data_IF_952753368677
#
_entry.id   IF_952753368677
#
_cell.length_a   1.000
_cell.length_b   1.000
_cell.length_c   1.000
_cell.angle_alpha   90.00
_cell.angle_beta   90.00
_cell.angle_gamma   90.00
#
_symmetry.space_group_name_H-M   'P 1'
#
loop_
_entity.id
_entity.type
_entity.pdbx_description
1 polymer ?
#
# COMPACT_ATOMS: atom_id res chain seq x y z
N UNK A 1 24.93 23.87 -17.11
CA UNK A 1 23.79 22.31 -17.06
C UNK A 1 24.12 21.43 -15.73
N UNK A 2 23.72 22.44 -14.57
CA UNK A 2 24.51 21.50 -13.00
C UNK A 2 23.00 20.76 -12.94
N UNK A 3 23.22 19.56 -12.20
CA UNK A 3 22.14 18.43 -12.16
C UNK A 3 21.71 18.66 -10.63
N UNK A 4 20.58 18.84 -10.40
CA UNK A 4 20.16 18.77 -8.66
C UNK A 4 19.55 17.58 -8.39
N UNK A 5 20.47 16.74 -7.73
CA UNK A 5 20.51 16.05 -7.13
C UNK A 5 20.44 15.99 -5.52
N UNK A 6 19.50 16.55 -4.86
CA UNK A 6 19.62 16.65 -3.78
C UNK A 6 19.25 15.44 -2.32
N UNK A 7 19.52 14.72 -1.87
CA UNK A 7 19.59 14.67 -0.47
C UNK A 7 18.81 13.40 -0.02
N UNK A 8 19.06 12.44 0.10
CA UNK A 8 19.03 10.84 1.15
C UNK A 8 19.91 11.32 2.30
N UNK A 9 19.75 11.06 3.30
CA UNK A 9 20.75 10.90 4.15
C UNK A 9 20.44 9.60 5.05
N UNK A 10 21.24 8.68 5.48
CA UNK A 10 21.10 7.86 6.72
C UNK A 10 20.46 7.23 7.17
N UNK A 11 20.25 6.04 7.68
CA UNK A 11 20.88 5.21 8.69
C UNK A 11 20.62 3.81 8.38
N UNK A 12 21.53 2.81 8.97
CA UNK A 12 21.66 1.75 9.27
C UNK A 12 21.40 0.54 8.59
N UNK A 13 22.16 -0.58 8.03
CA UNK A 13 22.09 -1.68 7.31
C UNK A 13 21.90 -3.20 8.80
N UNK A 14 20.97 -3.85 8.64
CA UNK A 14 20.57 -4.82 8.90
C UNK A 14 20.78 -6.21 8.22
N UNK A 15 21.38 -7.24 8.09
CA UNK A 15 21.61 -7.96 7.04
C UNK A 15 20.37 -9.34 7.58
N UNK A 16 19.80 -9.25 6.42
CA UNK A 16 18.49 -9.68 6.24
C UNK A 16 18.70 -11.38 6.01
N UNK A 17 18.50 -12.38 6.68
CA UNK A 17 17.84 -13.94 6.91
C UNK A 17 16.50 -13.89 6.46
N UNK A 18 16.48 -14.40 5.12
CA UNK A 18 14.71 -14.78 4.82
C UNK A 18 14.41 -15.67 5.92
N UNK A 19 13.29 -14.97 6.22
CA UNK A 19 11.70 -15.46 6.71
C UNK A 19 11.19 -14.48 6.93
N UNK A 20 9.71 -14.71 6.51
CA UNK A 20 8.62 -13.74 6.51
C UNK A 20 8.04 -13.26 7.41
N UNK A 21 7.73 -12.24 7.68
CA UNK A 21 7.58 -11.78 9.42
C UNK A 21 8.00 -11.87 10.67
N UNK A 22 8.74 -10.91 10.75
CA UNK A 22 8.44 -10.20 12.51
C UNK A 22 9.25 -9.11 12.50
N UNK A 23 9.35 -8.01 12.52
CA UNK A 23 10.14 -6.91 13.62
C UNK A 23 10.34 -7.00 15.24
N UNK A 24 11.22 -7.61 15.33
CA UNK A 24 11.69 -7.17 17.11
C UNK A 24 11.91 -6.24 18.15
N UNK A 25 11.51 -6.13 18.95
CA UNK A 25 11.72 -5.05 19.58
C UNK A 25 13.11 -4.76 20.46
N UNK A 26 13.87 -3.79 20.87
CA UNK A 26 14.98 -3.29 21.40
C UNK A 26 14.84 -3.00 22.74
N UNK A 27 15.40 -3.63 23.56
CA UNK A 27 15.67 -3.29 25.20
C UNK A 27 16.06 -2.10 25.34
N UNK A 28 16.12 -1.40 26.25
CA UNK A 28 16.55 -0.29 26.63
C UNK A 28 18.21 -0.23 27.44
N UNK A 29 18.66 0.88 27.50
CA UNK A 29 19.83 1.24 28.65
C UNK A 29 19.42 2.83 28.56
N UNK A 30 19.76 3.34 29.55
CA UNK A 30 19.58 4.80 30.57
C UNK A 30 20.76 5.65 29.73
N UNK A 31 20.63 7.15 29.61
CA UNK A 31 22.06 7.61 30.08
C UNK A 31 21.18 8.94 29.27
N UNK A 32 21.50 9.69 30.90
CA UNK A 32 21.07 11.21 31.18
C UNK A 32 21.79 12.67 30.70
N UNK A 33 21.13 13.67 30.69
CA UNK A 33 21.43 14.83 29.54
C UNK A 33 22.99 15.78 30.10
N UNK A 34 23.68 16.24 28.93
CA UNK A 34 24.20 17.58 28.98
C UNK A 34 23.86 18.69 28.35
N UNK A 35 23.13 20.31 29.18
CA UNK A 35 22.92 21.26 29.04
C UNK A 35 23.81 22.21 28.29
N UNK A 36 23.33 22.80 27.71
CA UNK A 36 23.84 24.36 27.35
C UNK A 36 23.73 24.79 25.73
N UNK A 37 23.66 26.05 25.63
CA UNK A 37 23.39 27.23 26.14
C UNK A 37 21.91 27.96 25.17
N UNK A 38 21.10 28.69 26.01
CA UNK A 38 20.02 29.50 25.17
C UNK A 38 20.35 30.37 23.81
N UNK A 39 19.56 31.02 23.04
CA UNK A 39 19.71 32.36 22.22
C UNK A 39 18.63 32.13 21.01
N UNK A 40 17.61 33.12 21.53
CA UNK A 40 16.94 33.61 20.26
C UNK A 40 16.99 35.26 20.28
N UNK A 41 16.21 35.54 19.44
CA UNK A 41 14.95 35.51 19.08
C UNK A 41 15.24 36.03 17.67
N UNK A 42 14.10 35.59 16.66
CA UNK A 42 13.34 35.49 15.83
C UNK A 42 12.43 35.28 15.37
N UNK A 43 10.92 36.52 14.72
CA UNK A 43 10.07 35.46 15.08
C UNK A 43 9.74 34.85 13.36
N UNK A 44 9.70 33.54 13.52
CA UNK A 44 9.10 32.74 12.51
C UNK A 44 8.01 32.55 12.99
N UNK A 45 6.81 33.16 11.96
CA UNK A 45 5.26 32.82 11.62
C UNK A 45 5.45 30.79 11.74
N UNK A 46 5.15 30.46 12.92
CA UNK A 46 4.84 29.13 12.99
C UNK A 46 3.69 28.71 11.85
N UNK A 47 4.22 28.35 10.96
CA UNK A 47 3.05 27.76 10.01
C UNK A 47 2.65 26.16 11.11
N UNK A 48 1.78 25.91 11.06
CA UNK A 48 1.01 24.52 12.12
C UNK A 48 1.83 23.47 11.07
N UNK A 49 2.46 23.12 11.70
CA UNK A 49 3.21 21.87 11.53
C UNK A 49 2.79 21.01 11.90
N UNK A 50 1.14 20.95 11.38
CA UNK A 50 0.41 19.62 11.13
C UNK A 50 1.51 18.28 10.23
N UNK A 51 0.59 17.50 10.89
CA UNK A 51 0.90 15.93 10.35
C UNK A 51 0.23 16.17 9.02
N UNK A 52 0.68 15.79 7.89
CA UNK A 52 0.59 16.46 6.38
C UNK A 52 0.13 14.68 6.07
N UNK A 53 -0.98 14.52 5.43
CA UNK A 53 -1.27 13.14 4.71
C UNK A 53 -2.01 14.00 3.59
N UNK A 54 -1.01 14.58 2.49
CA UNK A 54 -1.79 14.95 1.01
C UNK A 54 -2.12 13.86 0.11
N UNK A 55 -3.94 14.34 -0.33
CA UNK A 55 -3.61 13.77 -1.37
C UNK A 55 -3.32 13.54 -2.69
N UNK A 56 -2.69 12.67 -3.53
CA UNK A 56 -2.13 12.51 -4.47
C UNK A 56 -2.35 11.89 -5.85
N UNK A 57 -1.59 11.98 -6.80
CA UNK A 57 -1.98 10.51 -7.86
C UNK A 57 -0.65 10.43 -8.81
N UNK A 58 -0.34 9.31 -8.67
CA UNK A 58 1.21 8.84 -9.33
C UNK A 58 1.18 8.08 -10.25
N UNK A 59 1.45 8.92 -11.28
CA UNK A 59 1.46 7.75 -12.96
C UNK A 59 2.38 6.71 -12.44
N UNK A 60 3.52 6.34 -11.78
CA UNK A 60 4.29 5.09 -11.86
C UNK A 60 3.79 4.19 -11.15
N UNK A 61 3.12 4.17 -10.04
CA UNK A 61 2.24 3.66 -9.31
C UNK A 61 1.01 3.17 -10.00
N UNK A 62 0.51 4.13 -10.82
CA UNK A 62 -0.96 3.64 -11.00
C UNK A 62 -0.14 2.48 -12.41
N UNK A 63 0.85 2.45 -13.28
CA UNK A 63 1.29 2.04 -14.62
C UNK A 63 1.59 0.69 -13.66
N UNK A 64 2.28 0.32 -12.51
CA UNK A 64 3.12 -0.52 -12.51
C UNK A 64 1.70 -1.52 -11.25
N UNK A 65 1.06 -1.03 -10.93
CA UNK A 65 -0.10 -1.53 -10.40
C UNK A 65 -1.27 -2.22 -11.90
N UNK A 66 -1.57 -0.84 -13.09
CA UNK A 66 -1.67 -1.52 -13.73
C UNK A 66 -1.59 -3.35 -14.31
N UNK A 67 -0.22 -2.86 -14.61
CA UNK A 67 0.75 -4.12 -15.01
C UNK A 67 0.11 -5.65 -14.13
N UNK A 68 0.42 -5.47 -13.16
CA UNK A 68 0.19 -6.47 -12.10
C UNK A 68 -1.69 -6.77 -12.13
N UNK A 69 -2.27 -5.91 -11.97
CA UNK A 69 -3.52 -6.09 -12.50
C UNK A 69 -3.95 -6.98 -13.70
N UNK A 70 -3.47 -6.58 -15.08
CA UNK A 70 -3.02 -6.82 -16.26
C UNK A 70 -2.83 -8.81 -15.66
N UNK A 71 -2.11 -8.95 -15.24
CA UNK A 71 -1.22 -10.56 -15.27
C UNK A 71 -1.96 -11.53 -14.22
N UNK A 72 -2.75 -10.62 -12.91
CA UNK A 72 -2.62 -11.77 -12.14
C UNK A 72 -4.59 -11.67 -12.17
N UNK A 73 -4.90 -13.17 -11.78
CA UNK A 73 -6.21 -13.37 -11.46
C UNK A 73 -6.73 -13.16 -10.24
N UNK A 74 -7.52 -11.97 -9.46
CA UNK A 74 -7.27 -11.41 -8.53
C UNK A 74 -8.58 -12.44 -7.72
N UNK A 75 -8.52 -13.35 -6.86
CA UNK A 75 -9.33 -14.44 -6.06
C UNK A 75 -9.72 -13.80 -4.45
N UNK A 76 -8.87 -13.03 -4.46
CA UNK A 76 -8.92 -12.95 -2.72
C UNK A 76 -10.63 -12.38 -2.48
N UNK A 77 -10.78 -12.30 -0.81
CA UNK A 77 -12.48 -11.90 -0.55
C UNK A 77 -12.35 -10.84 -0.81
N UNK A 78 -11.66 -9.83 -0.15
CA UNK A 78 -11.53 -8.64 -0.71
C UNK A 78 -10.36 -8.24 -1.79
N UNK A 79 -11.02 -7.79 -3.11
CA UNK A 79 -9.91 -7.92 -4.49
C UNK A 79 -9.21 -6.78 -4.02
N UNK A 80 -7.82 -7.19 -4.71
CA UNK A 80 -6.92 -5.42 -4.78
C UNK A 80 -7.17 -4.93 -5.71
N UNK A 81 -7.57 -5.46 -6.85
CA UNK A 81 -8.24 -4.61 -8.31
C UNK A 81 -9.16 -4.39 -8.42
N UNK A 82 -9.87 -3.79 -9.08
CA UNK A 82 -11.01 -3.47 -9.12
C UNK A 82 -11.65 -4.70 -10.10
N UNK A 83 -12.81 -5.35 -9.75
CA UNK A 83 -13.49 -6.71 -10.50
C UNK A 83 -13.59 -6.08 -12.11
N UNK A 84 -13.21 -6.40 -13.21
CA UNK A 84 -13.44 -6.17 -14.33
C UNK A 84 -12.32 -5.49 -15.09
N UNK A 85 -11.36 -4.96 -14.16
CA UNK A 85 -10.08 -3.61 -14.41
C UNK A 85 -9.58 -4.51 -16.06
N UNK A 86 -9.24 -5.84 -15.81
CA UNK A 86 -8.65 -6.21 -16.84
C UNK A 86 -8.94 -6.30 -18.36
N UNK A 87 -10.44 -6.61 -18.29
CA UNK A 87 -11.41 -6.39 -19.28
C UNK A 87 -11.64 -5.54 -20.03
N UNK A 88 -11.90 -4.38 -18.99
CA UNK A 88 -12.04 -3.07 -19.58
C UNK A 88 -11.13 -2.14 -20.16
N UNK A 89 -9.58 -2.73 -19.32
CA UNK A 89 -8.58 -2.16 -20.41
C UNK A 89 -8.17 -3.07 -21.74
N UNK A 90 -8.47 -4.20 -21.76
CA UNK A 90 -8.11 -4.95 -23.09
C UNK A 90 -9.40 -4.37 -23.97
N UNK A 91 -10.63 -4.14 -23.59
CA UNK A 91 -11.77 -3.38 -24.30
C UNK A 91 -11.27 -2.27 -24.97
N UNK A 92 -10.77 -1.28 -24.35
CA UNK A 92 -9.94 0.29 -24.53
C UNK A 92 -8.85 0.19 -25.16
N UNK A 93 -8.13 -1.13 -25.47
CA UNK A 93 -6.75 -1.29 -26.73
C UNK A 93 -7.54 -2.00 -27.36
N UNK A 94 -8.71 -3.11 -27.44
CA UNK A 94 -8.76 -3.06 -28.69
C UNK A 94 -9.71 -1.59 -29.60
N UNK A 95 -10.49 -0.76 -28.91
CA UNK A 95 -11.23 -0.25 -29.71
C UNK A 95 -10.04 0.74 -30.04
N UNK A 96 -9.06 1.05 -29.63
CA UNK A 96 -8.11 2.11 -29.98
C UNK A 96 -6.91 1.39 -30.92
N UNK A 97 -7.21 0.24 -31.34
CA UNK A 97 -6.26 -0.99 -32.10
C UNK A 97 -5.10 -1.15 -31.58
N UNK A 98 -4.61 -1.06 -30.27
CA UNK A 98 -3.29 -0.99 -29.69
C UNK A 98 -2.80 -2.64 -29.33
N UNK A 99 -1.33 -3.10 -29.19
CA UNK A 99 -1.37 -4.02 -29.02
C UNK A 99 -0.16 -3.70 -28.39
N UNK A 100 0.05 -4.20 -27.31
CA UNK A 100 1.51 -4.03 -26.39
C UNK A 100 2.48 -5.14 -26.39
N UNK A 101 3.53 -4.84 -25.64
CA UNK A 101 4.39 -6.16 -25.48
C UNK A 101 4.07 -7.00 -24.02
N UNK A 102 2.87 -6.01 -23.26
CA UNK A 102 2.77 -6.76 -21.99
C UNK A 102 1.75 -7.39 -22.45
N UNK A 103 0.52 -7.33 -23.75
CA UNK A 103 -0.36 -8.61 -24.17
C UNK A 103 0.77 -9.71 -24.80
N UNK A 104 1.43 -9.35 -25.07
CA UNK A 104 2.03 -10.33 -26.02
C UNK A 104 3.04 -11.44 -25.26
N UNK A 105 3.25 -10.69 -23.82
CA UNK A 105 3.97 -11.64 -22.87
C UNK A 105 3.50 -11.89 -21.32
N UNK A 106 1.84 -12.12 -21.66
CA UNK A 106 1.23 -12.28 -20.90
C UNK A 106 1.34 -13.36 -19.89
N UNK A 107 1.31 -14.60 -21.10
CA UNK A 107 1.47 -15.96 -20.40
C UNK A 107 2.92 -16.57 -20.22
N UNK A 108 3.93 -15.53 -20.41
CA UNK A 108 5.35 -15.93 -19.39
C UNK A 108 5.74 -15.29 -18.10
N UNK A 109 4.53 -14.08 -18.52
CA UNK A 109 5.28 -13.31 -16.91
C UNK A 109 4.25 -14.58 -16.17
N UNK A 110 2.67 -14.60 -16.42
CA UNK A 110 2.24 -15.13 -15.46
C UNK A 110 2.42 -17.15 -14.87
N UNK A 111 3.91 -17.86 -15.66
CA UNK A 111 4.08 -19.16 -15.55
C UNK A 111 4.71 -18.64 -14.36
N UNK A 112 5.50 -17.59 -14.21
CA UNK A 112 6.29 -17.46 -12.79
C UNK A 112 5.80 -17.33 -11.47
N UNK A 113 4.39 -16.32 -11.63
CA UNK A 113 3.57 -16.44 -10.42
C UNK A 113 3.10 -18.05 -9.98
N UNK A 114 2.97 -18.68 -11.13
CA UNK A 114 2.74 -20.38 -10.12
C UNK A 114 4.17 -21.06 -9.58
N UNK A 115 5.25 -20.65 -9.92
CA UNK A 115 6.24 -21.11 -9.63
C UNK A 115 6.94 -20.08 -8.22
N UNK A 116 7.17 -19.19 -8.26
CA UNK A 116 7.04 -18.05 -7.11
C UNK A 116 5.86 -17.51 -7.18
N UNK A 117 5.26 -17.91 -5.88
CA UNK A 117 4.13 -17.08 -5.38
C UNK A 117 4.73 -15.19 -4.55
N UNK A 118 5.81 -15.03 -4.29
CA UNK A 118 6.68 -14.27 -3.85
C UNK A 118 6.37 -12.87 -4.36
N UNK A 119 6.30 -12.98 -5.98
CA UNK A 119 6.55 -11.93 -7.09
C UNK A 119 5.64 -11.29 -7.08
N UNK A 120 4.26 -11.61 -6.54
CA UNK A 120 3.06 -10.73 -6.31
C UNK A 120 3.59 -9.55 -5.01
N UNK A 121 4.34 -10.01 -4.00
CA UNK A 121 4.75 -8.56 -3.07
C UNK A 121 5.55 -7.57 -3.76
N UNK A 122 6.03 -7.38 -5.19
CA UNK A 122 6.55 -6.98 -6.05
C UNK A 122 5.52 -5.73 -6.35
N UNK A 123 4.28 -5.81 -6.27
CA UNK A 123 3.69 -5.19 -6.34
C UNK A 123 3.91 -3.52 -5.65
N UNK A 124 4.24 -3.58 -4.01
CA UNK A 124 4.85 -2.60 -3.61
C UNK A 124 5.51 -1.86 -3.46
N UNK A 125 7.15 -2.07 -4.61
CA UNK A 125 8.14 -1.78 -4.90
C UNK A 125 7.63 -0.20 -5.58
N UNK A 126 6.90 -0.05 -6.27
CA UNK A 126 6.11 1.14 -6.96
C UNK A 126 6.35 2.87 -5.72
N UNK A 127 5.68 1.64 -4.59
CA UNK A 127 5.72 2.91 -3.45
C UNK A 127 6.91 3.61 -3.00
N UNK A 128 8.24 2.69 -3.28
CA UNK A 128 9.30 3.18 -2.56
C UNK A 128 10.23 4.68 -3.73
N UNK A 129 9.43 4.66 -4.46
CA UNK A 129 10.52 5.93 -5.73
C UNK A 129 9.51 6.66 -5.72
N UNK A 130 9.81 8.05 -6.14
CA UNK A 130 9.03 9.04 -6.33
C UNK A 130 8.54 9.33 -7.92
N UNK A 131 9.57 8.56 -8.85
CA UNK A 131 9.22 8.85 -10.41
C UNK A 131 9.62 7.00 -10.69
N UNK A 132 9.02 7.25 -12.00
CA UNK A 132 8.96 6.17 -13.33
C UNK A 132 10.49 5.94 -13.88
N UNK A 133 11.22 7.41 -13.83
CA UNK A 133 12.69 6.78 -14.30
C UNK A 133 13.53 6.60 -13.07
N UNK A 134 13.44 6.72 -12.12
CA UNK A 134 14.03 6.68 -10.71
C UNK A 134 14.07 5.33 -10.90
N UNK A 135 12.87 4.48 -10.70
CA UNK A 135 12.43 3.13 -10.07
C UNK A 135 12.76 2.04 -11.30
N UNK A 136 13.15 2.86 -13.00
CA UNK A 136 13.92 2.13 -14.32
C UNK A 136 15.50 2.16 -13.53
N UNK A 137 16.33 3.14 -13.35
CA UNK A 137 16.99 3.52 -13.15
C UNK A 137 17.87 2.19 -12.01
N UNK A 138 16.94 2.17 -11.00
CA UNK A 138 17.27 0.74 -9.91
C UNK A 138 17.16 0.04 -10.19
N UNK A 139 15.85 -0.60 -10.98
CA UNK A 139 15.97 -1.84 -12.02
C UNK A 139 16.54 -2.02 -12.94
N UNK A 140 17.65 -1.36 -13.67
CA UNK A 140 18.55 -1.68 -14.70
C UNK A 140 19.75 -1.92 -13.88
N UNK A 141 20.31 -0.93 -12.47
CA UNK A 141 21.39 -1.25 -11.72
C UNK A 141 21.19 -2.42 -10.93
N UNK A 142 19.67 -3.32 -10.55
CA UNK A 142 19.62 -4.06 -9.96
C UNK A 142 19.81 -5.64 -11.11
N UNK A 143 19.18 -5.13 -12.11
CA UNK A 143 19.74 -6.30 -13.43
C UNK A 143 21.06 -6.65 -13.65
N UNK A 144 21.80 -5.42 -13.81
CA UNK A 144 23.54 -5.47 -14.14
C UNK A 144 24.29 -5.68 -12.84
N UNK A 145 23.95 -5.57 -11.69
CA UNK A 145 24.16 -5.89 -10.27
C UNK A 145 24.39 -7.67 -10.59
N UNK A 146 23.19 -8.24 -10.83
CA UNK A 146 23.04 -9.39 -10.95
C UNK A 146 22.33 -9.78 -9.68
N UNK A 147 22.10 -8.78 -8.78
CA UNK A 147 20.81 -8.53 -7.57
C UNK A 147 21.78 -8.64 -6.38
N UNK A 148 23.54 -7.91 -6.57
CA UNK A 148 24.67 -7.99 -5.55
C UNK A 148 24.45 -6.60 -5.30
N UNK A 149 24.42 -6.43 -3.77
CA UNK A 149 24.26 -5.21 -3.19
C UNK A 149 26.01 -4.51 -3.27
N UNK A 150 27.04 -5.60 -3.44
CA UNK A 150 28.28 -5.50 -3.61
C UNK A 150 28.93 -4.70 -4.38
N UNK A 151 28.03 -5.53 -5.93
CA UNK A 151 28.73 -4.71 -6.67
C UNK A 151 28.21 -3.26 -7.13
N UNK A 152 27.62 -2.97 -6.24
CA UNK A 152 26.88 -1.82 -6.22
C UNK A 152 28.51 -0.56 -5.86
N UNK A 153 28.83 0.51 -6.74
CA UNK A 153 29.82 1.16 -6.68
C UNK A 153 29.52 2.34 -5.35
N UNK A 154 28.31 2.61 -5.17
CA UNK A 154 27.90 3.27 -3.80
C UNK A 154 27.03 2.99 -3.00
N UNK A 155 26.86 3.35 -1.94
CA UNK A 155 25.91 2.57 -0.51
C UNK A 155 24.45 2.70 -1.32
N UNK A 156 23.52 4.13 -2.08
CA UNK A 156 22.54 4.34 -2.33
C UNK A 156 22.22 3.21 -3.42
N UNK A 157 22.94 2.65 -3.91
CA UNK A 157 22.40 2.21 -5.27
C UNK A 157 22.81 0.43 -4.26
N UNK A 158 23.69 0.84 -3.74
CA UNK A 158 23.80 -0.89 -3.02
C UNK A 158 22.35 -1.32 -2.00
N UNK A 159 22.03 -0.33 -1.39
CA UNK A 159 20.65 -0.32 -0.66
C UNK A 159 19.31 -0.17 -1.92
N UNK A 160 19.12 0.44 -2.76
CA UNK A 160 18.26 -0.50 -3.33
C UNK A 160 18.48 -1.66 -4.24
N UNK A 161 19.36 -2.10 -4.99
CA UNK A 161 19.66 -3.55 -5.23
C UNK A 161 19.29 -4.56 -4.00
N UNK A 162 19.28 -4.44 -3.08
CA UNK A 162 19.64 -4.94 -1.59
C UNK A 162 17.89 -4.95 -1.80
N UNK A 163 17.03 -3.87 -1.73
CA UNK A 163 15.65 -4.13 -1.31
C UNK A 163 14.80 -4.61 -2.81
N UNK A 164 15.47 -4.77 -3.79
CA UNK A 164 14.80 -5.29 -5.18
C UNK A 164 15.22 -6.67 -5.19
N UNK A 165 16.54 -7.11 -4.56
CA UNK A 165 16.84 -8.91 -4.48
C UNK A 165 16.01 -9.67 -3.45
N UNK A 166 15.40 -8.70 -2.26
CA UNK A 166 14.42 -8.90 -1.79
C UNK A 166 13.08 -9.54 -1.79
N UNK A 167 12.63 -8.55 -2.70
CA UNK A 167 11.44 -9.13 -3.92
C UNK A 167 11.69 -10.15 -4.65
N UNK A 168 13.51 -10.14 -5.53
CA UNK A 168 13.22 -11.01 -6.54
C UNK A 168 14.56 -11.75 -6.72
N UNK A 169 14.37 -12.88 -5.75
CA UNK A 169 16.02 -12.88 -5.16
C UNK A 169 16.68 -14.10 -6.18
N UNK A 170 16.23 -15.00 -7.06
CA UNK A 170 16.46 -15.73 -8.04
C UNK A 170 16.57 -15.46 -9.34
N UNK A 171 17.74 -15.46 -10.12
CA UNK A 171 17.56 -14.97 -11.16
C UNK A 171 16.46 -15.08 -12.29
N UNK A 172 15.83 -15.92 -12.43
CA UNK A 172 14.69 -16.54 -12.71
C UNK A 172 13.48 -15.04 -12.50
N UNK A 173 13.54 -14.65 -11.34
CA UNK A 173 13.00 -13.89 -11.00
C UNK A 173 13.21 -12.26 -11.89
N UNK A 174 14.46 -12.21 -11.70
CA UNK A 174 15.26 -11.04 -12.32
C UNK A 174 15.32 -10.95 -13.51
N UNK A 175 15.14 -12.09 -14.28
CA UNK A 175 14.64 -12.46 -15.99
C UNK A 175 13.27 -12.10 -15.74
N UNK A 176 12.40 -12.00 -15.18
CA UNK A 176 11.01 -12.29 -15.11
C UNK A 176 11.15 -10.64 -14.64
N UNK A 177 10.95 -9.95 -13.93
CA UNK A 177 10.96 -8.34 -14.13
C UNK A 177 11.84 -7.46 -15.31
N UNK A 178 12.56 -7.57 -15.60
CA UNK A 178 12.99 -7.21 -16.92
C UNK A 178 12.33 -7.74 -17.90
N UNK A 179 11.56 -8.05 -17.94
CA UNK A 179 10.75 -8.88 -18.95
C UNK A 179 9.62 -7.91 -19.14
N UNK A 180 9.18 -8.17 -17.27
CA UNK A 180 7.74 -6.72 -16.74
C UNK A 180 7.80 -5.58 -17.02
N UNK A 181 9.49 -5.09 -16.76
CA UNK A 181 9.57 -3.38 -16.42
C UNK A 181 10.08 -3.01 -18.46
N UNK A 182 10.52 -3.81 -19.33
CA UNK A 182 10.49 -3.77 -20.57
C UNK A 182 9.23 -3.90 -21.28
N UNK A 183 7.69 -4.46 -20.44
CA UNK A 183 6.48 -4.82 -21.26
C UNK A 183 5.87 -3.44 -20.64
N UNK A 184 6.26 -2.83 -19.26
CA UNK A 184 5.48 -1.76 -19.07
C UNK A 184 5.73 -0.59 -19.65
N UNK A 185 7.41 -0.56 -20.17
CA UNK A 185 7.69 1.06 -20.74
C UNK A 185 7.07 0.66 -22.02
N UNK A 186 6.74 0.11 -23.30
CA UNK A 186 5.86 -0.51 -24.43
C UNK A 186 4.59 -0.07 -24.08
N UNK A 187 3.54 -0.61 -23.01
CA UNK A 187 2.51 -0.64 -22.60
C UNK A 187 2.18 1.08 -22.28
N UNK A 188 3.07 1.39 -21.43
CA UNK A 188 3.33 3.36 -21.08
C UNK A 188 3.08 3.98 -22.19
N UNK A 189 4.22 3.88 -22.92
CA UNK A 189 4.10 4.36 -24.39
C UNK A 189 2.94 4.76 -25.57
N UNK A 190 2.56 3.23 -25.29
CA UNK A 190 1.41 2.79 -26.26
C UNK A 190 0.26 2.92 -26.12
N UNK A 191 0.05 3.26 -24.80
CA UNK A 191 -1.30 2.72 -24.51
C UNK A 191 -1.94 3.71 -22.86
N UNK A 192 -1.23 3.53 -21.53
CA UNK A 192 -1.84 3.57 -20.59
C UNK A 192 -0.79 5.20 -20.25
N UNK A 193 -0.23 5.69 -20.43
CA UNK A 193 -0.12 7.13 -20.26
C UNK A 193 -1.28 8.07 -20.81
N UNK A 194 -1.61 8.19 -21.99
CA UNK A 194 -2.54 8.38 -22.73
C UNK A 194 -3.78 8.43 -21.99
N UNK A 195 -4.11 7.18 -21.82
CA UNK A 195 -5.13 7.01 -20.59
C UNK A 195 -5.56 7.46 -19.42
N UNK A 196 -4.01 7.23 -18.58
CA UNK A 196 -4.13 7.82 -17.31
C UNK A 196 -4.33 9.35 -17.38
N UNK A 197 -3.55 10.06 -18.38
CA UNK A 197 -3.75 11.11 -18.24
C UNK A 197 -5.47 11.42 -18.22
N UNK A 198 -5.95 11.08 -19.28
CA UNK A 198 -7.67 11.00 -19.66
C UNK A 198 -7.68 11.07 -18.49
N UNK A 199 -7.76 9.72 -17.78
CA UNK A 199 -8.71 10.29 -16.47
C UNK A 199 -8.15 11.19 -15.36
N UNK A 200 -7.03 11.19 -15.55
CA UNK A 200 -6.89 12.47 -14.56
C UNK A 200 -7.94 13.46 -14.54
N UNK A 201 -7.91 14.16 -16.04
CA UNK A 201 -9.27 14.97 -15.99
C UNK A 201 -10.35 14.76 -15.97
N UNK A 202 -10.71 13.81 -16.25
CA UNK A 202 -12.14 13.23 -15.91
C UNK A 202 -12.59 12.69 -14.59
N UNK A 203 -11.57 13.22 -13.91
CA UNK A 203 -11.82 12.40 -12.07
C UNK A 203 -11.55 13.51 -11.46
N UNK A 204 -11.13 14.75 -12.07
CA UNK A 204 -10.68 15.53 -11.14
C UNK A 204 -11.59 16.12 -10.12
N UNK A 205 -12.91 15.93 -10.04
CA UNK A 205 -13.98 16.50 -8.97
C UNK A 205 -14.24 15.24 -8.33
N UNK A 206 -13.79 14.03 -8.38
CA UNK A 206 -13.22 12.82 -7.20
C UNK A 206 -12.19 13.56 -6.64
N UNK A 207 -11.26 13.70 -6.91
CA UNK A 207 -9.93 14.38 -5.92
C UNK A 207 -10.21 15.15 -5.25
N UNK A 208 -11.19 15.93 -5.81
CA UNK A 208 -11.21 17.10 -4.87
C UNK A 208 -12.52 16.68 -3.58
N UNK A 209 -13.38 16.49 -4.14
CA UNK A 209 -14.32 15.01 -3.21
C UNK A 209 -13.95 14.38 -2.00
N UNK A 210 -12.81 13.40 -2.73
CA UNK A 210 -11.81 12.90 -1.81
C UNK A 210 -11.04 13.67 -0.72
N UNK A 211 -10.78 14.69 -0.93
CA UNK A 211 -9.70 15.49 -0.48
C UNK A 211 -10.50 16.44 0.39
N UNK A 212 -11.71 16.52 0.28
CA UNK A 212 -12.44 16.94 1.30
C UNK A 212 -13.09 16.50 2.18
N UNK A 213 -13.26 14.92 2.29
CA UNK A 213 -13.78 13.73 2.67
C UNK A 213 -12.79 13.47 3.74
N UNK A 214 -11.18 13.60 3.49
CA UNK A 214 -10.26 13.05 4.11
C UNK A 214 -9.79 14.40 4.75
N UNK A 215 -9.74 15.78 4.39
CA UNK A 215 -9.56 16.92 5.41
C UNK A 215 -10.77 16.86 6.69
N UNK A 216 -12.18 16.30 6.35
CA UNK A 216 -13.02 16.74 7.29
C UNK A 216 -12.33 15.37 8.58
N UNK A 217 -12.38 14.34 7.91
CA UNK A 217 -12.33 13.01 8.72
C UNK A 217 -10.99 12.44 9.35
N UNK A 218 -9.67 13.18 8.87
CA UNK A 218 -8.93 12.80 9.15
C UNK A 218 -8.29 13.08 10.77
N UNK A 219 -8.97 14.63 11.29
CA UNK A 219 -8.96 15.20 12.75
C UNK A 219 -9.34 13.86 13.95
N UNK A 220 -10.00 13.28 13.27
CA UNK A 220 -10.93 12.43 14.36
C UNK A 220 -10.14 10.80 14.25
N UNK A 221 -9.04 10.54 13.19
CA UNK A 221 -8.12 9.24 12.66
C UNK A 221 -6.79 9.65 13.41
N UNK A 222 -6.46 11.22 13.57
CA UNK A 222 -5.44 11.65 14.00
C UNK A 222 -4.89 11.09 15.38
N UNK A 223 -5.30 10.75 16.44
CA UNK A 223 -4.84 10.24 17.58
C UNK A 223 -4.46 8.71 17.36
N UNK A 224 -5.16 7.78 16.28
CA UNK A 224 -4.63 6.54 15.97
C UNK A 224 -3.42 6.76 15.10
N UNK A 225 -3.54 7.87 14.32
CA UNK A 225 -2.32 7.38 13.34
C UNK A 225 -0.75 8.14 14.23
N UNK A 226 -0.88 9.06 15.02
CA UNK A 226 0.21 9.57 15.84
C UNK A 226 0.61 8.21 16.59
N UNK A 227 -0.17 7.63 16.97
CA UNK A 227 -0.03 6.15 18.40
C UNK A 227 0.71 5.27 17.18
N UNK A 228 0.20 5.28 16.01
CA UNK A 228 0.52 4.08 15.50
C UNK A 228 1.69 4.65 14.51
N UNK A 229 2.56 5.26 15.02
CA UNK A 229 3.68 6.21 13.81
C UNK A 229 3.35 6.38 12.57
N UNK A 230 2.24 6.63 12.00
CA UNK A 230 1.46 6.62 10.97
C UNK A 230 1.36 8.17 11.07
N UNK A 231 1.71 9.53 12.15
CA UNK A 231 1.75 10.82 12.09
C UNK A 231 1.74 11.23 10.62
N UNK A 232 2.83 11.28 9.75
CA UNK A 232 3.12 11.85 8.67
C UNK A 232 2.95 10.61 7.87
N UNK A 233 2.55 11.08 6.21
CA UNK A 233 2.40 9.89 4.87
C UNK A 233 1.65 10.91 3.90
N UNK A 234 1.47 10.12 2.97
CA UNK A 234 0.42 10.42 1.79
C UNK A 234 0.01 9.32 1.47
N UNK A 235 -1.35 9.90 0.59
CA UNK A 235 -2.45 8.99 0.44
C UNK A 235 -2.38 8.83 -1.73
N UNK A 236 -2.38 8.18 -1.69
CA UNK A 236 -1.84 7.91 -3.46
C UNK A 236 -3.98 7.26 -4.01
N UNK A 237 -4.06 7.99 -4.94
CA UNK A 237 -5.19 7.90 -5.56
C UNK A 237 -5.14 6.69 -6.94
N UNK A 238 -5.52 5.24 -6.55
CA UNK A 238 -4.92 4.27 -7.95
C UNK A 238 -5.95 3.81 -8.57
N UNK A 239 -5.87 4.31 -10.03
CA UNK A 239 -6.91 3.38 -10.68
C UNK A 239 -7.32 1.82 -10.91
N UNK A 240 -6.36 1.14 -10.61
CA UNK A 240 -6.32 -0.09 -10.26
C UNK A 240 -6.93 -0.63 -9.21
N UNK A 241 -6.52 0.00 -8.53
CA UNK A 241 -6.97 -0.84 -6.92
C UNK A 241 -8.57 -0.62 -6.60
N UNK A 242 -8.82 -1.27 -5.58
CA UNK A 242 -10.20 -1.40 -5.02
C UNK A 242 -10.15 -1.40 -3.52
N UNK A 243 -10.81 -2.72 -3.10
CA UNK A 243 -10.72 -2.55 -1.50
C UNK A 243 -10.04 -2.83 -0.54
N UNK A 244 -8.69 -3.68 -0.97
CA UNK A 244 -7.72 -3.66 -0.46
C UNK A 244 -6.90 -3.09 -1.23
N UNK A 245 -6.13 -1.33 -0.33
CA UNK A 245 -5.37 -0.79 -1.10
C UNK A 245 -3.44 -1.42 -0.75
N UNK A 246 -2.68 -0.51 -0.81
CA UNK A 246 -1.30 -0.81 -0.71
C UNK A 246 -0.52 0.27 0.16
N UNK A 247 -0.69 -0.20 1.31
CA UNK A 247 0.42 0.52 2.23
C UNK A 247 1.60 0.39 2.26
N UNK A 248 2.89 0.98 2.36
CA UNK A 248 4.31 1.30 2.45
C UNK A 248 4.36 1.90 4.11
N UNK A 249 5.25 1.16 4.99
CA UNK A 249 5.06 1.54 6.47
C UNK A 249 6.62 2.01 6.44
N UNK A 250 7.21 2.67 5.45
CA UNK A 250 9.19 2.77 5.78
C UNK A 250 9.64 3.89 6.67
N UNK A 251 9.63 3.31 7.41
CA UNK A 251 10.40 4.11 9.14
C UNK A 251 9.39 5.35 9.29
N UNK A 252 9.49 6.43 10.56
CA UNK A 252 9.21 7.42 10.80
C UNK A 252 8.80 8.25 9.75
N UNK A 253 9.11 8.03 8.60
CA UNK A 253 8.82 9.40 7.63
C UNK A 253 8.35 9.18 5.97
N UNK A 254 8.40 8.03 5.78
CA UNK A 254 7.76 7.24 4.84
C UNK A 254 6.26 6.62 4.55
N UNK A 255 5.09 6.77 4.80
CA UNK A 255 4.03 6.03 4.93
C UNK A 255 3.34 6.84 3.78
N UNK A 256 3.39 5.62 2.63
CA UNK A 256 2.49 5.87 1.41
C UNK A 256 1.83 4.69 1.13
N UNK A 257 0.77 5.56 1.50
CA UNK A 257 -0.88 4.26 1.10
C UNK A 257 -2.30 4.66 -0.27
N UNK A 258 -1.21 3.78 -0.95
CA UNK A 258 -2.21 3.78 -2.63
C UNK A 258 -3.89 3.12 -2.37
N UNK A 259 -4.78 3.83 -2.38
CA UNK A 259 -5.90 3.20 -2.44
C UNK A 259 -6.92 3.47 -3.68
N UNK A 260 -8.21 3.03 -3.58
CA UNK A 260 -9.06 3.54 -4.85
C UNK A 260 -9.28 4.62 -5.59
N UNK A 261 -9.30 5.13 -6.57
CA UNK A 261 -9.58 5.90 -7.32
C UNK A 261 -11.22 6.00 -8.00
N UNK A 262 -12.38 6.00 -7.39
CA UNK A 262 -13.57 6.11 -7.40
C UNK A 262 -13.82 7.12 -9.18
N UNK A 263 -15.04 6.25 -9.80
CA UNK A 263 -15.40 7.02 -10.60
C UNK A 263 -16.03 8.49 -10.94
N UNK A 264 -16.87 8.36 -9.48
CA UNK A 264 -17.70 9.57 -9.66
C UNK A 264 -17.68 10.09 -8.21
N UNK A 265 -18.26 10.99 -8.37
CA UNK A 265 -17.80 11.70 -6.79
C UNK A 265 -18.95 11.61 -5.70
N UNK A 266 -19.87 11.06 -6.01
CA UNK A 266 -20.86 10.35 -4.96
C UNK A 266 -20.13 8.92 -4.33
N UNK A 267 -18.96 8.23 -5.14
CA UNK A 267 -18.32 7.36 -4.53
C UNK A 267 -17.26 7.46 -3.84
N UNK A 268 -16.38 8.79 -3.42
CA UNK A 268 -15.75 9.37 -2.95
C UNK A 268 -15.23 8.91 -1.48
N UNK A 269 -16.64 8.99 -0.72
CA UNK A 269 -16.25 8.10 0.59
C UNK A 269 -15.60 6.52 0.73
N UNK A 270 -15.58 6.27 -0.68
CA UNK A 270 -15.22 4.49 -0.86
C UNK A 270 -13.64 4.88 -0.31
N UNK A 271 -12.95 5.88 -0.92
CA UNK A 271 -11.47 5.78 -0.83
C UNK A 271 -11.16 6.28 0.70
N UNK A 272 -11.99 6.71 1.37
CA UNK A 272 -11.89 6.45 2.89
C UNK A 272 -11.71 5.75 3.99
N UNK A 273 -13.16 4.81 3.66
CA UNK A 273 -12.93 3.40 3.73
C UNK A 273 -11.71 2.39 3.34
N UNK A 274 -11.30 2.47 2.16
CA UNK A 274 -10.08 1.90 2.16
C UNK A 274 -8.66 2.83 2.55
N UNK A 275 -8.73 3.81 3.09
CA UNK A 275 -7.87 4.40 3.84
C UNK A 275 -8.03 3.82 5.60
N UNK A 276 -9.20 3.79 5.70
CA UNK A 276 -9.37 3.26 6.75
C UNK A 276 -8.62 1.97 7.09
N UNK A 277 -9.37 0.89 6.64
CA UNK A 277 -8.85 -0.23 6.03
C UNK A 277 -7.37 -0.55 6.24
N UNK A 278 -6.34 0.32 5.59
CA UNK A 278 -5.63 0.34 5.35
C UNK A 278 -4.58 0.50 6.26
N UNK A 279 -4.85 1.35 7.03
CA UNK A 279 -4.10 2.33 8.41
C UNK A 279 -3.97 1.19 9.45
N UNK A 280 -4.99 0.26 9.80
CA UNK A 280 -5.51 -0.59 10.43
C UNK A 280 -4.52 -2.22 10.63
N UNK A 281 -4.42 -2.33 9.29
CA UNK A 281 -3.69 -3.30 8.73
C UNK A 281 -2.78 -3.72 9.70
N UNK A 282 -2.04 -3.21 10.16
CA UNK A 282 -0.60 -3.70 11.19
C UNK A 282 -0.96 -3.94 12.40
N UNK A 283 -2.26 -3.62 12.91
CA UNK A 283 -2.68 -4.02 14.09
C UNK A 283 -3.73 -5.64 13.67
N UNK A 284 -3.82 -5.45 13.13
CA UNK A 284 -5.10 -6.82 12.43
C UNK A 284 -3.81 -7.95 12.36
N UNK A 285 -2.75 -7.39 11.58
CA UNK A 285 -1.88 -8.24 11.26
C UNK A 285 -1.19 -9.03 12.53
N UNK A 286 -0.64 -8.14 13.97
CA UNK A 286 -0.60 -8.36 15.10
C UNK A 286 -1.73 -9.20 15.70
N UNK A 287 -2.72 -8.57 15.57
CA UNK A 287 -3.94 -9.15 16.89
C UNK A 287 -3.71 -10.89 15.90
N UNK A 288 -3.69 -10.95 14.83
CA UNK A 288 -3.99 -12.31 14.14
C UNK A 288 -2.49 -12.97 14.61
N UNK A 289 -1.35 -12.84 14.22
CA UNK A 289 -0.18 -13.28 14.80
C UNK A 289 0.09 -14.25 16.41
N UNK A 290 -0.64 -12.84 17.00
CA UNK A 290 -0.46 -12.93 18.56
C UNK A 290 -1.13 -14.51 19.04
N UNK A 291 -2.36 -15.02 18.06
CA UNK A 291 -3.29 -15.32 18.68
C UNK A 291 -3.86 -17.09 17.59
N UNK A 292 -2.81 -16.98 16.69
CA UNK A 292 -2.89 -18.36 15.90
C UNK A 292 -1.48 -19.08 16.27
N UNK A 293 -1.78 -20.21 16.45
CA UNK A 293 -0.87 -21.53 16.73
C UNK A 293 0.16 -21.43 15.52
N UNK A 294 1.58 -22.25 15.56
CA UNK A 294 2.14 -22.61 14.84
C UNK A 294 1.22 -23.73 12.99
N UNK A 295 0.61 -24.04 14.12
CA UNK A 295 -0.18 -25.22 13.44
C UNK A 295 -1.00 -24.96 12.41
N UNK A 296 -1.67 -23.79 12.32
CA UNK A 296 -3.14 -23.06 11.72
C UNK A 296 -2.15 -22.21 10.85
N UNK A 297 -0.68 -21.61 11.12
CA UNK A 297 -0.10 -20.69 10.18
C UNK A 297 0.78 -21.63 9.30
N UNK A 298 0.99 -23.04 9.87
CA UNK A 298 1.09 -23.68 8.30
C UNK A 298 0.35 -24.16 7.24
N UNK A 299 -1.23 -24.65 8.09
CA UNK A 299 -2.26 -24.73 7.33
C UNK A 299 -2.50 -23.22 6.49
N UNK A 300 -1.89 -22.15 6.62
CA UNK A 300 -2.15 -21.21 5.81
C UNK A 300 -3.93 -20.36 6.60
N UNK A 301 -4.09 -20.64 7.89
CA UNK A 301 -5.21 -19.80 7.77
C UNK A 301 -4.95 -19.10 8.71
N UNK A 302 -3.65 -18.02 8.65
CA UNK A 302 -3.32 -16.61 9.58
C UNK A 302 -3.46 -16.32 8.52
N UNK A 303 -2.80 -16.16 7.33
CA UNK A 303 -3.29 -14.94 5.81
C UNK A 303 -4.80 -15.05 5.56
N UNK A 304 -5.84 -16.28 5.54
CA UNK A 304 -7.17 -15.92 5.60
C UNK A 304 -7.62 -14.70 6.74
N UNK A 305 -7.32 -14.92 8.13
CA UNK A 305 -7.86 -14.45 8.90
C UNK A 305 -6.86 -12.93 9.11
N UNK A 306 -6.05 -12.65 8.40
CA UNK A 306 -5.67 -11.44 8.36
C UNK A 306 -6.50 -10.15 7.45
N UNK A 307 -6.96 -10.51 6.76
CA UNK A 307 -7.83 -10.32 5.12
C UNK A 307 -8.78 -9.56 5.92
N UNK A 308 -9.48 -10.69 6.83
CA UNK A 308 -10.64 -10.55 7.03
C UNK A 308 -10.62 -9.71 8.69
N UNK A 309 -9.55 -9.55 9.55
CA UNK A 309 -9.26 -8.86 10.61
C UNK A 309 -9.09 -7.20 10.32
N UNK A 310 -8.59 -7.19 9.04
CA UNK A 310 -8.29 -5.69 8.55
C UNK A 310 -9.61 -5.10 8.46
N UNK A 311 -10.75 -5.40 8.01
CA UNK A 311 -11.73 -5.42 7.57
C UNK A 311 -12.37 -5.63 8.72
N UNK A 312 -12.35 -5.61 9.56
CA UNK A 312 -12.85 -5.87 10.89
C UNK A 312 -12.76 -4.59 11.77
N UNK A 313 -11.23 -4.79 11.83
CA UNK A 313 -10.69 -3.70 12.40
C UNK A 313 -11.12 -1.91 11.95
N UNK A 314 -11.15 -2.20 10.68
CA UNK A 314 -11.54 -0.62 10.02
C UNK A 314 -13.03 -0.25 10.72
N UNK A 315 -13.61 -1.08 10.96
CA UNK A 315 -14.98 -1.07 11.54
C UNK A 315 -15.06 -0.57 12.80
N UNK A 316 -14.29 -1.43 13.17
CA UNK A 316 -14.40 -1.29 15.22
C UNK A 316 -13.10 -0.01 15.23
N UNK A 317 -12.48 0.63 14.56
CA UNK A 317 -11.99 2.16 14.56
C UNK A 317 -13.25 3.07 14.10
N UNK A 318 -13.89 3.06 13.26
CA UNK A 318 -14.81 3.89 12.68
C UNK A 318 -15.92 4.07 13.91
N UNK A 319 -16.67 2.56 14.63
CA UNK A 319 -17.16 2.61 15.57
C UNK A 319 -17.09 3.61 16.74
N UNK A 320 -15.77 3.62 17.05
CA UNK A 320 -15.06 4.99 18.11
C UNK A 320 -14.86 6.53 17.85
N UNK A 321 -14.56 6.48 16.05
CA UNK A 321 -13.58 7.59 15.66
C UNK A 321 -14.78 8.29 15.22
N UNK A 322 -15.58 7.81 14.38
CA UNK A 322 -16.83 7.91 13.10
C UNK A 322 -17.53 7.44 12.73
N UNK A 323 -18.68 7.01 13.95
CA UNK A 323 -20.07 6.29 13.68
C UNK A 323 -20.40 5.79 12.59
N UNK A 324 -20.58 7.40 12.32
CA UNK A 324 -21.54 7.67 10.96
C UNK A 324 -21.32 6.99 9.96
N UNK A 325 -19.92 6.55 9.35
CA UNK A 325 -19.03 5.89 8.76
C UNK A 325 -19.32 4.09 8.53
N UNK A 326 -19.58 4.07 9.83
CA UNK A 326 -19.52 2.04 9.99
C UNK A 326 -20.39 1.80 9.22
N UNK A 327 -22.10 2.35 8.58
CA UNK A 327 -22.89 1.41 8.11
C UNK A 327 -22.59 1.54 6.32
N UNK A 328 -21.58 2.69 5.98
CA UNK A 328 -21.09 2.58 4.65
C UNK A 328 -20.33 2.04 4.86
N UNK A 329 -19.28 1.72 5.21
CA UNK A 329 -18.14 1.00 5.52
C UNK A 329 -18.41 -0.08 5.06
N UNK A 330 -19.13 -1.04 6.31
CA UNK A 330 -20.03 -2.56 5.75
C UNK A 330 -20.91 -2.54 4.63
N UNK A 331 -21.53 -1.88 4.07
CA UNK A 331 -21.87 -2.07 3.06
C UNK A 331 -21.04 -1.93 2.00
N UNK A 332 -19.72 -0.98 1.74
CA UNK A 332 -18.79 -1.39 0.60
C UNK A 332 -17.88 -2.11 0.63
N UNK A 333 -17.66 -3.15 2.08
CA UNK A 333 -16.69 -4.72 1.89
C UNK A 333 -17.50 -5.26 1.53
N UNK A 334 -19.57 -5.27 2.38
CA UNK A 334 -20.00 -6.55 1.85
C UNK A 334 -19.64 -7.03 -0.02
N UNK A 335 -20.28 -5.93 -0.62
CA UNK A 335 -20.62 -5.49 -2.05
C UNK A 335 -19.04 -6.00 -2.42
N UNK A 336 -17.89 -5.20 -1.70
CA UNK A 336 -16.27 -5.55 -2.71
C UNK A 336 -16.61 -7.39 -2.45
N UNK A 337 -16.40 -7.78 -1.51
CA UNK A 337 -16.44 -9.03 -0.98
C UNK A 337 -17.53 -10.18 -1.87
N UNK A 338 -18.39 -9.46 -2.57
CA UNK A 338 -19.65 -10.25 -3.44
C UNK A 338 -20.37 -10.97 -2.09
N UNK A 339 -20.86 -10.07 -1.14
CA UNK A 339 -21.98 -10.75 0.34
C UNK A 339 -23.00 -9.64 -0.33
N UNK A 340 -24.09 -10.36 0.43
CA UNK A 340 -25.15 -9.84 0.62
C UNK A 340 -25.08 -9.23 1.78
N UNK A 341 -25.91 -8.12 1.71
CA UNK A 341 -26.16 -6.80 2.79
C UNK A 341 -27.55 -7.70 3.80
N UNK A 342 -28.02 -7.51 4.74
CA UNK A 342 -29.03 -8.13 5.47
C UNK A 342 -29.63 -6.94 6.13
N UNK A 343 -30.58 -6.76 6.83
CA UNK A 343 -30.90 -6.16 7.59
C UNK A 343 -29.90 -4.96 8.90
N UNK A 344 -29.47 -5.53 8.98
CA UNK A 344 -28.18 -5.10 9.92
C UNK A 344 -26.65 -5.34 8.84
N UNK A 345 -26.35 -3.77 8.25
CA UNK A 345 -24.73 -3.91 7.91
C UNK A 345 -23.86 -4.40 8.91
N UNK A 346 -23.48 -3.62 9.62
CA UNK A 346 -22.74 -4.41 10.77
C UNK A 346 -22.74 -5.80 11.43
N UNK A 347 -23.74 -6.56 11.35
CA UNK A 347 -24.24 -7.82 11.22
C UNK A 347 -23.82 -9.01 10.60
N UNK A 348 -24.12 -8.75 9.46
CA UNK A 348 -23.84 -9.20 8.06
C UNK A 348 -22.25 -8.83 7.99
N UNK A 349 -21.42 -8.05 8.02
CA UNK A 349 -20.06 -7.32 7.93
C UNK A 349 -19.42 -8.84 8.64
N UNK A 350 -20.12 -9.24 9.97
CA UNK A 350 -19.16 -9.80 11.17
C UNK A 350 -19.77 -11.35 10.54
N UNK A 351 -20.18 -11.68 9.73
CA UNK A 351 -21.01 -12.71 8.92
C UNK A 351 -19.77 -13.41 7.61
N UNK A 352 -19.89 -12.26 6.90
CA UNK A 352 -18.97 -11.67 5.68
C UNK A 352 -17.21 -12.28 6.03
N UNK A 353 -16.93 -11.65 7.21
CA UNK A 353 -15.83 -11.85 7.44
C UNK A 353 -15.63 -12.29 8.84
N UNK A 354 -16.13 -13.94 9.03
CA UNK A 354 -15.87 -14.26 10.68
C UNK A 354 -14.55 -14.43 10.88
N UNK A 355 -14.02 -14.07 12.39
CA UNK A 355 -12.70 -14.03 13.28
C UNK A 355 -13.23 -15.15 14.27
N UNK A 356 -12.27 -15.94 14.40
CA UNK A 356 -11.82 -16.32 15.93
C UNK A 356 -12.02 -15.47 17.36
N UNK A 357 -12.84 -15.88 18.34
CA UNK A 357 -13.21 -14.75 19.30
C UNK A 357 -11.87 -14.24 19.75
N UNK A 358 -11.13 -15.11 20.11
CA UNK A 358 -9.49 -14.54 20.48
C UNK A 358 -9.12 -13.33 19.80
N UNK A 359 -9.13 -13.59 18.57
CA UNK A 359 -8.52 -12.15 17.60
C UNK A 359 -9.28 -11.50 17.81
N UNK A 360 -10.33 -11.20 17.57
CA UNK A 360 -11.72 -10.50 17.39
C UNK A 360 -11.10 -9.33 19.03
N UNK A 361 -11.24 -10.12 19.98
CA UNK A 361 -11.23 -9.38 21.41
C UNK A 361 -9.96 -8.63 21.72
N UNK A 362 -8.61 -9.51 20.75
CA UNK A 362 -7.78 -8.70 20.48
C UNK A 362 -7.38 -7.48 19.93
N UNK A 363 -8.37 -7.12 18.54
CA UNK A 363 -8.06 -6.20 17.84
C UNK A 363 -8.92 -5.30 18.59
N UNK A 364 -10.27 -5.51 19.64
CA UNK A 364 -11.21 -4.19 20.53
C UNK A 364 -10.02 -3.76 20.92
N UNK A 365 -9.36 -4.59 21.80
CA UNK A 365 -8.24 -4.43 23.08
C UNK A 365 -7.30 -3.20 22.27
N UNK A 366 -6.96 -3.55 21.38
CA UNK A 366 -5.53 -3.33 20.50
C UNK A 366 -5.81 -1.79 19.99
N UNK A 367 -6.86 -1.47 19.53
CA UNK A 367 -7.56 -0.50 19.08
C UNK A 367 -7.83 0.29 20.05
N UNK A 368 -8.45 0.06 21.28
CA UNK A 368 -9.22 0.79 22.36
C UNK A 368 -7.74 1.33 23.39
N UNK A 369 -6.24 0.60 23.48
CA UNK A 369 -5.29 0.87 23.61
C UNK A 369 -4.57 2.54 22.65
N UNK A 370 -4.41 1.84 21.65
CA UNK A 370 -3.67 2.60 20.46
C UNK A 370 -4.64 3.94 20.73
N UNK A 371 -6.28 4.04 20.54
CA UNK A 371 -7.01 5.62 20.89
C UNK A 371 -7.01 5.65 22.09
N UNK A 372 -6.38 5.15 23.61
CA UNK A 372 -6.40 5.63 24.70
C UNK A 372 -5.15 6.28 25.04
N UNK A 373 -4.36 6.28 24.39
CA UNK A 373 -3.06 6.79 24.95
C UNK A 373 -2.21 5.72 25.37
N UNK A 374 -0.76 5.53 25.51
CA UNK A 374 0.02 4.66 25.88
C UNK A 374 0.63 5.93 26.96
#
# INVERSE_FOLDING_TARGET
MQSSVARWASLAAVLALLSACATTGGTGTTEDPVEGPVSGPSGETVSPSGAVWPLKTRHHVDLWLHGYAMLQDDTTLVPYFRRGYKSEMNALKNRSNVSTQLDANTSRLRTRFAQNSGIVNGQFIALYFDSFDEMLEAMDLFIRAEGEPRAAGNQEAASAIALLAGYFPGPADRDWVRLFVQSLRDENSRFYRAYWDQQQRERAGVRTAVDNLWQTNRPRLQRFLDNTSQSQGEILLSLPLNGEGRTLSAGKRQNATAVTYPVRPSDAIEAIYVITHEIVGQIATTAVNDNVTPNERREGLADRYIGSAAVRAGAILLEKAAPELVDGYARYYLRSANRSVGSSPSASLATGFPLPDGIRAALVRQIEVVLGGI
#
